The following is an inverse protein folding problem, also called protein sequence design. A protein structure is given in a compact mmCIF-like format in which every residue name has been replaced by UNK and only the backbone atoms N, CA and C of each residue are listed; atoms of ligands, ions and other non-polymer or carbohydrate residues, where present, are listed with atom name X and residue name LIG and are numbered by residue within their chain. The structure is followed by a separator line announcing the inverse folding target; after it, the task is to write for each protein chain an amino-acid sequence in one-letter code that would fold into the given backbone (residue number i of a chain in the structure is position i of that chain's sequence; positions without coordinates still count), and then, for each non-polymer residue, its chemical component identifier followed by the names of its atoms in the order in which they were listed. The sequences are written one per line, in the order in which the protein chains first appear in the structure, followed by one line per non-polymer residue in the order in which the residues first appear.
data_IF_222382162773
#
_entry.id   IF_222382162773
#
_cell.length_a   1.000
_cell.length_b   1.000
_cell.length_c   1.000
_cell.angle_alpha   90.00
_cell.angle_beta   90.00
_cell.angle_gamma   90.00
#
_symmetry.space_group_name_H-M   'P 1'
#
loop_
_entity.id
_entity.type
_entity.pdbx_description
1 polymer ?
#
# COMPACT_ATOMS: atom_id res chain seq x y z
N UNK A 1 -13.39 27.34 13.08
CA UNK A 1 -13.43 26.20 13.97
C UNK A 1 -12.10 25.64 14.71
N UNK A 2 -12.63 25.50 16.02
CA UNK A 2 -11.52 24.55 17.11
C UNK A 2 -11.09 23.90 16.21
N UNK A 3 -9.75 23.36 16.68
CA UNK A 3 -8.77 22.06 15.28
C UNK A 3 -9.02 21.01 16.72
N UNK A 4 -9.15 19.62 15.55
CA UNK A 4 -9.20 18.23 16.16
C UNK A 4 -7.69 17.99 16.13
N UNK A 5 -7.59 17.44 17.73
CA UNK A 5 -5.77 16.80 17.78
C UNK A 5 -6.24 15.26 18.60
N UNK A 6 -5.96 14.53 17.63
CA UNK A 6 -5.97 13.25 18.14
C UNK A 6 -4.51 11.98 18.48
N UNK A 7 -4.55 12.22 19.73
CA UNK A 7 -3.43 11.95 20.18
C UNK A 7 -3.53 10.02 20.49
N UNK A 8 -2.10 9.81 20.77
CA UNK A 8 -2.43 8.16 20.16
C UNK A 8 -1.26 7.66 20.76
N UNK A 9 -0.97 7.20 22.36
CA UNK A 9 -0.04 7.24 23.10
C UNK A 9 0.72 5.77 22.63
N UNK A 10 -0.43 4.82 23.26
CA UNK A 10 0.30 3.38 22.81
C UNK A 10 -1.08 2.71 22.24
N UNK A 11 -0.85 3.21 20.52
CA UNK A 11 -1.89 2.54 19.34
C UNK A 11 -1.36 1.00 19.90
N UNK A 12 -2.57 0.55 19.40
CA UNK A 12 -2.55 -1.37 18.99
C UNK A 12 -2.29 -1.26 17.90
N UNK A 13 -2.33 -0.28 16.79
CA UNK A 13 -1.94 -0.70 15.40
C UNK A 13 -2.05 0.86 14.78
N UNK A 14 -0.74 1.06 14.05
CA UNK A 14 -0.24 2.02 13.23
C UNK A 14 0.25 1.72 12.25
N UNK A 15 -0.29 1.72 10.93
CA UNK A 15 -0.25 1.15 9.76
C UNK A 15 -0.56 2.26 8.17
N UNK A 16 0.22 1.91 7.71
CA UNK A 16 -0.16 1.91 6.21
C UNK A 16 -0.93 1.15 5.24
N UNK A 17 -1.85 1.58 4.53
CA UNK A 17 -2.79 0.93 3.94
C UNK A 17 -3.34 1.58 2.61
N UNK A 18 -3.86 1.02 1.91
CA UNK A 18 -3.89 1.53 0.55
C UNK A 18 -5.59 0.93 0.16
N UNK A 19 -6.26 1.73 -0.35
CA UNK A 19 -7.42 1.68 -1.18
C UNK A 19 -7.35 1.62 -2.77
N UNK A 20 -8.41 0.80 -3.45
CA UNK A 20 -8.59 1.02 -4.99
C UNK A 20 -7.16 0.02 -6.18
N UNK A 21 -7.38 -0.08 -7.15
CA UNK A 21 -6.98 -0.51 -8.09
C UNK A 21 -5.38 -0.39 -8.31
N UNK A 22 -4.61 -1.13 -8.87
CA UNK A 22 -2.85 -0.62 -9.33
C UNK A 22 -3.25 -0.04 -10.21
N UNK A 23 -1.94 1.51 -9.69
CA UNK A 23 -1.95 2.66 -10.85
C UNK A 23 -3.26 3.87 -10.27
N UNK A 24 -3.93 3.15 -9.46
CA UNK A 24 -5.15 4.39 -9.01
C UNK A 24 -5.49 4.07 -7.69
N UNK A 25 -4.25 4.34 -6.66
CA UNK A 25 -4.92 3.65 -5.32
C UNK A 25 -4.79 4.69 -4.61
N UNK A 26 -5.44 5.47 -3.61
CA UNK A 26 -5.30 6.13 -2.58
C UNK A 26 -4.50 5.12 -1.35
N UNK A 27 -4.11 6.26 -0.65
CA UNK A 27 -3.10 5.92 0.70
C UNK A 27 -3.43 6.28 2.06
N UNK A 28 -3.19 5.19 3.10
CA UNK A 28 -4.39 5.91 3.76
C UNK A 28 -3.43 5.40 5.00
N UNK A 29 -3.13 6.39 6.11
CA UNK A 29 -2.60 5.74 7.65
C UNK A 29 -3.66 5.80 8.69
N UNK A 30 -3.49 4.95 9.34
CA UNK A 30 -4.93 4.06 10.40
C UNK A 30 -4.12 3.90 11.40
N UNK A 31 -4.48 4.97 12.52
CA UNK A 31 -4.27 4.42 14.11
C UNK A 31 -5.40 4.19 14.59
N UNK A 32 -5.16 2.67 15.15
CA UNK A 32 -6.28 1.88 16.22
C UNK A 32 -6.27 2.11 17.98
N UNK A 33 -6.63 2.23 18.30
CA UNK A 33 -6.39 2.11 19.72
C UNK A 33 -7.83 1.49 20.16
N UNK A 34 -8.32 0.56 20.91
CA UNK A 34 -9.27 0.08 21.39
C UNK A 34 -10.43 0.03 20.02
N UNK A 35 -11.58 0.95 20.20
CA UNK A 35 -12.94 0.90 19.48
C UNK A 35 -12.55 2.46 18.74
N UNK A 36 -11.39 3.05 19.14
CA UNK A 36 -10.72 4.57 18.62
C UNK A 36 -10.33 4.16 16.99
N UNK A 37 -10.88 4.05 15.97
CA UNK A 37 -10.13 4.24 14.81
C UNK A 37 -10.17 5.85 14.20
N UNK A 38 -8.58 6.12 13.67
CA UNK A 38 -8.57 7.52 12.87
C UNK A 38 -7.39 7.02 11.85
N UNK A 39 -8.53 7.24 10.68
CA UNK A 39 -7.39 7.34 9.24
C UNK A 39 -7.51 8.80 8.63
N UNK A 40 -6.41 8.91 8.05
CA UNK A 40 -5.75 9.89 7.20
C UNK A 40 -5.73 9.33 6.29
N UNK A 41 -5.63 10.67 4.98
CA UNK A 41 -5.03 10.40 3.66
C UNK A 41 -3.86 11.07 3.17
N UNK A 42 -3.25 10.10 2.76
CA UNK A 42 -1.75 10.79 2.35
C UNK A 42 -1.35 10.23 0.59
N UNK A 43 -0.35 10.82 -0.06
CA UNK A 43 0.29 10.41 -0.93
C UNK A 43 0.83 9.39 -0.87
N UNK A 44 1.92 8.79 -1.79
CA UNK A 44 2.22 7.50 -2.24
C UNK A 44 4.14 7.76 -1.24
N UNK A 45 4.18 9.09 -1.46
CA UNK A 45 5.48 10.00 -1.72
C UNK A 45 6.01 10.53 -0.06
N UNK A 46 4.90 10.49 0.50
CA UNK A 46 4.70 10.59 1.29
C UNK A 46 4.72 9.47 2.84
N UNK A 47 4.35 8.48 2.73
CA UNK A 47 4.24 7.33 2.97
C UNK A 47 5.74 6.34 3.11
N UNK A 48 6.32 6.51 2.12
CA UNK A 48 7.79 6.52 1.55
C UNK A 48 8.22 7.54 2.55
N UNK A 49 8.77 8.90 2.41
CA UNK A 49 9.22 9.64 3.31
C UNK A 49 9.33 9.28 4.88
N UNK A 50 8.22 8.83 4.80
CA UNK A 50 7.89 8.72 6.45
C UNK A 50 8.76 7.16 6.91
N UNK A 51 8.07 6.24 6.05
CA UNK A 51 8.91 4.95 6.39
C UNK A 51 10.39 4.81 6.82
N UNK A 52 11.18 5.53 5.53
CA UNK A 52 12.64 5.76 5.23
C UNK A 52 13.32 6.97 6.42
N UNK A 53 12.00 7.88 6.67
CA UNK A 53 13.04 8.34 8.42
C UNK A 53 12.62 8.00 9.33
N UNK A 54 11.76 7.55 9.24
CA UNK A 54 11.09 6.16 10.83
C UNK A 54 12.64 5.41 10.69
N UNK A 55 12.77 4.56 10.20
CA UNK A 55 14.08 3.92 9.73
C UNK A 55 15.39 4.60 9.95
N UNK A 56 16.09 5.72 9.79
CA UNK A 56 16.98 6.36 9.76
C UNK A 56 16.92 7.14 11.44
N UNK A 57 15.77 7.25 12.01
CA UNK A 57 16.04 8.05 13.53
C UNK A 57 16.29 7.13 14.22
N UNK A 58 15.30 5.81 13.95
CA UNK A 58 15.88 4.89 14.48
C UNK A 58 16.98 4.09 14.88
N UNK A 59 17.75 4.24 13.65
CA UNK A 59 19.44 3.65 13.70
C UNK A 59 20.16 4.97 14.33
N UNK A 60 19.83 6.20 13.87
CA UNK A 60 20.44 7.19 14.77
C UNK A 60 20.75 7.00 16.20
N UNK A 61 19.01 7.08 16.86
CA UNK A 61 18.74 6.71 17.83
C UNK A 61 19.90 5.48 19.03
N UNK A 62 20.11 4.46 17.60
CA UNK A 62 20.76 3.35 18.31
C UNK A 62 22.24 3.84 18.83
N UNK A 63 22.42 3.91 17.37
CA UNK A 63 24.10 4.55 17.51
C UNK A 63 24.08 5.82 18.82
N UNK A 64 23.40 6.99 18.63
CA UNK A 64 24.02 7.90 19.81
C UNK A 64 23.88 7.38 21.17
N UNK A 65 22.57 6.84 21.65
CA UNK A 65 21.97 6.92 22.99
C UNK A 65 22.23 4.99 23.20
N UNK A 66 22.51 4.11 22.56
CA UNK A 66 22.45 2.73 22.61
C UNK A 66 21.01 2.51 22.80
N UNK A 67 20.01 2.90 22.60
CA UNK A 67 18.29 2.13 22.80
C UNK A 67 18.59 1.08 21.94
N UNK A 68 17.74 0.29 22.25
CA UNK A 68 17.48 -0.99 21.73
C UNK A 68 16.26 -0.82 20.80
N UNK A 69 16.90 -1.38 19.62
CA UNK A 69 15.90 -0.75 18.29
C UNK A 69 16.18 -2.26 17.44
N UNK A 70 14.78 -3.14 16.92
CA UNK A 70 14.99 -4.02 16.05
C UNK A 70 16.11 -3.72 15.28
N UNK A 71 16.56 -4.90 14.75
CA UNK A 71 17.22 -4.58 13.36
C UNK A 71 16.17 -4.43 11.98
N UNK A 72 16.68 -3.75 11.33
CA UNK A 72 15.76 -3.66 9.93
C UNK A 72 15.15 -5.02 9.84
N UNK A 73 14.44 -5.29 8.88
CA UNK A 73 13.52 -6.64 8.69
C UNK A 73 12.44 -6.00 7.14
N UNK A 74 12.33 -6.98 6.29
CA UNK A 74 11.79 -7.11 5.29
C UNK A 74 10.32 -7.67 5.40
N UNK A 75 10.34 -8.48 6.87
CA UNK A 75 9.49 -9.67 7.27
C UNK A 75 8.66 -8.63 8.11
N UNK A 76 7.10 -8.48 7.97
CA UNK A 76 6.07 -7.52 8.36
C UNK A 76 4.90 -8.80 9.04
N UNK A 77 5.17 -8.70 10.63
CA UNK A 77 3.57 -9.15 11.46
C UNK A 77 2.50 -9.51 11.14
N UNK A 78 2.03 -8.22 11.18
CA UNK A 78 0.98 -8.22 10.57
C UNK A 78 0.74 -7.48 9.11
N UNK A 79 -0.10 -8.49 8.55
CA UNK A 79 -0.68 -8.45 7.16
C UNK A 79 -2.26 -7.72 7.23
N UNK A 80 -2.35 -7.75 7.67
CA UNK A 80 -4.30 -7.74 8.43
C UNK A 80 -4.87 -6.52 6.68
N UNK A 81 -5.59 -6.21 6.94
CA UNK A 81 -5.63 -4.86 6.05
C UNK A 81 -6.49 -3.78 7.08
N UNK A 82 -6.78 -2.53 6.34
CA UNK A 82 -7.35 -1.37 6.84
C UNK A 82 -8.65 -1.86 7.71
N UNK A 83 -9.00 -1.59 9.11
CA UNK A 83 -10.22 -1.43 9.46
C UNK A 83 -11.19 -0.96 8.66
N UNK A 84 -12.50 -1.52 8.04
CA UNK A 84 -13.41 -0.90 7.14
C UNK A 84 -14.66 -0.08 8.08
N UNK A 85 -15.37 0.83 8.05
CA UNK A 85 -15.11 1.36 6.82
C UNK A 85 -14.16 2.33 6.81
N UNK A 86 -13.07 2.69 5.90
CA UNK A 86 -12.07 3.55 5.99
C UNK A 86 -12.81 5.19 5.71
N UNK A 87 -13.21 6.25 6.53
CA UNK A 87 -13.51 7.28 6.26
C UNK A 87 -11.89 8.08 6.67
N UNK A 88 -11.77 9.13 5.98
CA UNK A 88 -10.80 10.19 6.39
C UNK A 88 -10.95 11.32 7.08
N UNK A 89 -10.29 11.23 7.92
CA UNK A 89 -10.48 12.57 8.71
C UNK A 89 -10.19 14.03 8.03
N UNK A 90 -8.66 13.65 7.10
CA UNK A 90 -8.45 14.79 6.64
C UNK A 90 -7.02 14.27 5.54
N UNK A 91 -6.94 14.78 4.74
CA UNK A 91 -5.48 14.79 3.68
C UNK A 91 -4.24 15.48 4.52
N UNK A 92 -3.58 14.80 4.70
CA UNK A 92 -2.27 15.08 5.50
C UNK A 92 -1.32 16.21 4.65
N UNK A 93 -0.54 17.45 4.76
CA UNK A 93 -0.04 17.95 4.12
C UNK A 93 1.17 18.41 5.23
N UNK A 94 1.20 18.36 6.19
CA UNK A 94 2.87 18.20 6.85
C UNK A 94 2.92 17.13 7.21
N UNK A 95 4.22 16.74 7.98
CA UNK A 95 4.32 15.93 8.85
C UNK A 95 5.63 15.86 9.58
N UNK A 96 5.90 15.94 10.92
CA UNK A 96 6.48 16.07 11.75
C UNK A 96 6.94 14.43 12.01
N UNK A 97 8.20 14.28 12.86
CA UNK A 97 9.01 12.90 13.38
C UNK A 97 9.96 13.33 14.49
N UNK A 98 9.58 12.93 15.24
CA UNK A 98 10.64 13.22 16.65
C UNK A 98 11.30 12.11 17.53
N UNK A 99 11.93 12.00 18.51
CA UNK A 99 12.20 11.08 19.48
C UNK A 99 12.05 11.66 20.75
N UNK A 100 11.15 11.29 21.50
CA UNK A 100 11.14 11.59 22.68
C UNK A 100 12.03 10.62 23.62
N UNK A 101 12.49 11.26 24.44
CA UNK A 101 13.93 10.47 25.59
C UNK A 101 12.99 10.31 26.98
N UNK A 102 12.12 11.03 27.32
CA UNK A 102 11.03 10.76 28.56
C UNK A 102 10.26 9.13 28.29
N UNK A 103 9.33 9.29 27.32
CA UNK A 103 8.68 7.89 26.81
C UNK A 103 9.66 7.00 26.10
N UNK A 104 11.04 7.39 25.28
CA UNK A 104 11.32 5.97 24.66
C UNK A 104 10.74 6.01 23.58
N UNK A 105 9.68 6.98 23.21
CA UNK A 105 9.21 6.79 22.00
C UNK A 105 9.13 7.65 20.81
N UNK A 106 9.04 6.74 19.37
CA UNK A 106 9.10 7.68 18.08
C UNK A 106 7.73 8.51 17.93
N UNK A 107 7.71 9.66 17.84
CA UNK A 107 6.62 10.37 17.75
C UNK A 107 6.30 10.87 16.22
N UNK A 108 5.55 10.21 15.81
CA UNK A 108 4.80 10.92 14.49
C UNK A 108 3.67 11.83 14.87
N UNK A 109 3.74 12.73 13.29
CA UNK A 109 2.60 13.98 13.70
C UNK A 109 2.08 14.41 12.19
N UNK A 110 0.94 13.86 12.71
CA UNK A 110 0.35 14.60 10.91
C UNK A 110 -0.45 15.24 10.98
N UNK A 111 -0.30 16.54 10.37
CA UNK A 111 -0.99 18.30 10.14
C UNK A 111 -1.78 18.14 8.95
N UNK A 112 -2.88 18.21 9.00
CA UNK A 112 -4.11 18.84 7.53
C UNK A 112 -3.26 19.47 6.98
N UNK A 113 -3.72 19.03 5.23
CA UNK A 113 -3.12 20.45 4.42
C UNK A 113 -4.16 21.50 4.56
N UNK A 114 -3.90 22.99 4.62
CA UNK A 114 -4.42 24.03 4.58
C UNK A 114 -3.99 24.69 3.90
N UNK A 115 -4.78 25.71 3.38
CA UNK A 115 -4.92 26.70 2.29
C UNK A 115 -4.19 28.10 2.72
N UNK A 116 -3.90 27.93 3.94
CA UNK A 116 -2.70 29.53 4.47
C UNK A 116 -1.51 28.85 5.13
N UNK A 117 -0.51 29.97 4.94
CA UNK A 117 0.59 29.67 5.19
C UNK A 117 0.72 30.24 7.15
N UNK A 118 1.25 28.57 7.57
CA UNK A 118 1.49 28.91 9.22
C UNK A 118 2.69 29.00 9.18
N UNK A 119 2.64 29.59 10.39
CA UNK A 119 4.43 29.68 10.98
C UNK A 119 4.71 28.32 11.59
N UNK A 120 5.68 27.63 11.60
CA UNK A 120 6.43 26.29 12.27
C UNK A 120 6.17 26.15 13.41
N UNK A 121 5.88 27.59 14.17
CA UNK A 121 6.01 27.24 15.38
C UNK A 121 4.70 27.40 16.20
N UNK A 122 3.51 27.02 15.70
CA UNK A 122 2.11 27.18 15.76
C UNK A 122 1.99 25.69 15.80
N UNK A 123 2.85 24.94 15.08
CA UNK A 123 2.52 23.39 15.39
C UNK A 123 2.92 22.84 16.56
N UNK A 124 4.02 23.40 17.33
CA UNK A 124 4.58 22.96 18.63
C UNK A 124 3.78 23.60 20.12
N UNK A 125 2.70 24.63 19.80
CA UNK A 125 2.53 24.90 20.90
C UNK A 125 0.74 24.23 21.84
N UNK A 126 0.36 23.32 21.06
CA UNK A 126 -0.80 22.76 20.95
C UNK A 126 -1.97 23.62 21.20
N UNK A 127 -1.89 24.64 20.38
CA UNK A 127 -2.79 25.85 20.74
C UNK A 127 -4.05 25.80 20.28
N UNK A 128 -5.26 26.39 20.30
CA UNK A 128 -6.80 25.98 19.44
C UNK A 128 -6.43 26.96 18.24
N UNK A 129 -5.97 27.30 17.50
CA UNK A 129 -5.33 27.76 16.13
C UNK A 129 -4.23 27.00 15.74
N UNK A 130 -4.65 26.50 14.66
CA UNK A 130 -3.96 25.47 13.97
C UNK A 130 -4.18 24.33 13.14
N UNK A 131 -4.33 23.67 12.32
CA UNK A 131 -4.44 22.79 10.91
C UNK A 131 -4.76 21.71 12.39
N UNK A 132 -6.03 20.54 11.79
CA UNK A 132 -6.48 18.89 12.41
C UNK A 132 -4.78 18.66 12.13
N UNK A 133 -4.69 17.70 13.95
CA UNK A 133 -3.62 17.17 13.95
C UNK A 133 -3.40 15.48 14.42
N UNK A 134 -2.96 14.38 13.62
CA UNK A 134 -2.72 13.24 14.23
C UNK A 134 -1.21 13.01 14.93
N UNK A 135 -1.40 12.81 16.51
CA UNK A 135 0.02 12.59 16.81
C UNK A 135 0.31 10.86 17.61
N UNK A 136 0.89 10.37 16.86
CA UNK A 136 1.25 8.94 17.36
C UNK A 136 2.28 8.31 17.81
N UNK A 137 2.58 8.12 19.27
CA UNK A 137 3.90 7.61 19.75
C UNK A 137 3.86 6.11 19.84
N UNK A 138 4.75 5.73 19.11
CA UNK A 138 5.72 3.95 18.57
C UNK A 138 6.38 3.87 19.71
N UNK A 139 6.35 2.71 20.00
CA UNK A 139 7.57 1.99 20.34
C UNK A 139 8.33 1.92 19.19
N UNK A 140 9.85 1.28 19.74
CA UNK A 140 11.22 1.54 18.56
C UNK A 140 10.37 -0.12 17.62
N UNK A 141 10.35 -0.65 18.25
CA UNK A 141 9.78 -2.32 17.58
C UNK A 141 8.54 -1.98 17.03
N UNK A 142 7.34 -1.21 17.19
CA UNK A 142 6.16 -0.37 16.39
C UNK A 142 6.58 0.27 15.42
N UNK A 143 7.54 1.03 15.11
CA UNK A 143 7.89 2.16 13.94
C UNK A 143 8.50 1.42 13.04
N UNK A 144 9.58 0.21 13.71
CA UNK A 144 10.71 -0.34 12.72
C UNK A 144 9.45 -1.61 11.90
N UNK A 145 8.62 -1.83 12.71
CA UNK A 145 7.43 -2.81 11.55
C UNK A 145 6.50 -1.88 11.33
N UNK A 146 6.25 -0.73 11.34
CA UNK A 146 5.62 0.37 9.93
C UNK A 146 6.64 0.49 9.60
N UNK A 147 7.75 1.04 9.16
CA UNK A 147 8.31 1.06 7.97
C UNK A 147 8.60 -0.33 7.40
N UNK A 148 8.83 -1.44 7.50
CA UNK A 148 8.81 -2.46 7.19
C UNK A 148 7.51 -2.68 6.19
N UNK A 149 6.29 -2.79 7.13
CA UNK A 149 4.94 -2.54 5.98
C UNK A 149 4.45 -1.90 5.48
N UNK A 150 5.26 -0.16 5.17
CA UNK A 150 4.99 0.39 4.78
C UNK A 150 5.48 0.53 3.45
N UNK A 151 6.98 0.08 3.32
CA UNK A 151 7.94 -0.70 2.22
C UNK A 151 7.28 -1.80 1.47
N UNK A 152 6.28 -2.23 2.04
CA UNK A 152 5.77 -3.30 1.39
C UNK A 152 4.40 -3.06 0.61
N UNK A 153 4.09 -2.10 1.51
CA UNK A 153 2.25 -1.49 0.76
C UNK A 153 2.24 -1.01 -0.49
N UNK A 154 3.70 0.20 -0.44
CA UNK A 154 3.92 0.48 -1.59
C UNK A 154 4.64 0.07 -3.01
N UNK A 155 5.43 -1.02 -2.40
CA UNK A 155 6.01 -2.16 -3.53
C UNK A 155 4.70 -3.28 -3.94
N UNK A 156 3.27 -3.45 -3.21
CA UNK A 156 2.37 -4.33 -3.65
C UNK A 156 1.87 -3.44 -4.81
N UNK A 157 2.08 -2.21 -5.39
CA UNK A 157 1.03 -1.80 -6.87
C UNK A 157 1.85 -2.42 -7.81
N UNK A 158 3.49 -2.51 -7.95
CA UNK A 158 3.67 -2.54 -8.98
C UNK A 158 3.65 -4.37 -9.93
N UNK A 159 3.81 -4.39 -10.98
CA UNK A 159 3.63 -5.69 -11.26
C UNK A 159 4.39 -6.21 -11.21
N UNK A 160 3.68 -7.54 -10.45
CA UNK A 160 5.20 -8.99 -10.07
C UNK A 160 5.40 -9.29 -11.11
N UNK A 161 6.77 -9.24 -11.30
CA UNK A 161 7.67 -9.95 -11.85
C UNK A 161 7.36 -11.49 -12.44
N UNK A 162 7.01 -11.99 -13.93
CA UNK A 162 6.38 -13.12 -14.19
C UNK A 162 7.41 -14.82 -13.82
N UNK A 163 8.58 -14.05 -13.75
CA UNK A 163 9.64 -15.27 -13.32
C UNK A 163 9.44 -15.23 -11.11
N UNK A 164 10.07 -14.72 -11.00
CA UNK A 164 10.33 -14.50 -9.44
C UNK A 164 8.88 -14.01 -8.97
N UNK A 165 8.46 -13.24 -9.29
CA UNK A 165 6.81 -12.98 -8.27
C UNK A 165 7.02 -11.38 -7.45
N UNK A 166 8.50 -10.87 -7.96
CA UNK A 166 9.11 -9.74 -7.03
C UNK A 166 8.71 -8.36 -7.78
N UNK A 167 8.09 -7.41 -7.04
CA UNK A 167 7.54 -6.28 -7.38
C UNK A 167 8.62 -5.79 -8.71
N UNK A 168 8.04 -5.35 -10.15
CA UNK A 168 9.20 -5.16 -10.94
C UNK A 168 9.21 -3.19 -10.73
N UNK A 169 10.45 -3.02 -10.71
CA UNK A 169 10.63 -1.11 -10.75
C UNK A 169 11.03 -0.93 -12.24
N UNK A 170 10.23 0.45 -12.62
CA UNK A 170 10.10 1.10 -13.70
C UNK A 170 11.54 0.77 -14.51
N UNK A 171 12.56 0.92 -13.74
CA UNK A 171 14.22 0.96 -14.50
C UNK A 171 14.10 -0.51 -14.44
N UNK A 172 13.35 -1.39 -14.21
CA UNK A 172 13.86 -2.78 -14.43
C UNK A 172 14.57 -3.95 -13.00
N UNK A 173 13.92 -4.59 -13.04
CA UNK A 173 14.11 -5.81 -11.93
C UNK A 173 15.28 -6.61 -11.53
N UNK A 174 15.99 -6.64 -10.79
CA UNK A 174 17.37 -7.52 -10.67
C UNK A 174 16.62 -8.87 -10.26
N UNK A 175 16.20 -9.93 -10.98
CA UNK A 175 15.52 -10.91 -11.16
C UNK A 175 16.28 -11.85 -10.36
N UNK A 176 16.47 -12.71 -9.63
CA UNK A 176 17.02 -13.76 -8.74
C UNK A 176 16.62 -14.93 -9.85
N UNK A 177 16.02 -15.04 -10.60
CA UNK A 177 16.01 -16.53 -11.46
C UNK A 177 16.92 -16.14 -12.63
N UNK A 178 17.20 -15.17 -12.97
CA UNK A 178 18.21 -14.82 -14.46
C UNK A 178 19.21 -14.25 -13.84
N UNK A 179 20.18 -14.89 -12.72
CA UNK A 179 21.30 -14.29 -12.18
C UNK A 179 21.28 -12.71 -12.53
N UNK A 180 20.43 -11.56 -12.03
CA UNK A 180 20.28 -10.47 -11.86
C UNK A 180 20.51 -9.49 -13.34
N UNK A 181 19.47 -10.04 -14.26
CA UNK A 181 19.66 -9.27 -15.53
C UNK A 181 18.50 -8.73 -15.23
N UNK A 182 18.27 -7.49 -15.52
CA UNK A 182 17.61 -6.00 -15.66
C UNK A 182 16.63 -6.14 -16.85
N UNK A 183 14.92 -6.69 -16.64
CA UNK A 183 14.23 -6.34 -17.54
C UNK A 183 13.34 -5.22 -16.98
N UNK A 184 13.42 -4.08 -17.96
CA UNK A 184 12.57 -3.00 -18.34
C UNK A 184 10.99 -3.70 -18.59
N UNK A 185 10.22 -2.78 -17.97
CA UNK A 185 8.39 -3.48 -17.31
C UNK A 185 7.91 -3.08 -19.17
N UNK A 186 8.45 -2.18 -20.26
CA UNK A 186 7.77 -2.28 -21.51
C UNK A 186 7.92 -3.77 -21.87
N UNK A 187 9.37 -4.27 -22.35
CA UNK A 187 9.51 -5.12 -23.00
C UNK A 187 9.17 -6.51 -22.51
N UNK A 188 8.37 -6.48 -21.48
CA UNK A 188 7.47 -8.28 -21.16
C UNK A 188 5.92 -8.40 -21.89
N UNK A 189 5.97 -6.80 -22.60
CA UNK A 189 4.33 -7.03 -23.59
C UNK A 189 4.95 -6.42 -24.92
N UNK A 190 6.02 -6.81 -25.53
CA UNK A 190 6.18 -7.18 -26.61
C UNK A 190 6.31 -8.28 -27.19
N UNK A 191 5.29 -8.52 -28.23
CA UNK A 191 5.03 -9.64 -28.70
C UNK A 191 6.02 -10.11 -30.49
N UNK A 192 6.85 -8.88 -30.69
CA UNK A 192 8.00 -8.82 -31.51
C UNK A 192 8.76 -9.67 -30.95
N UNK A 193 9.09 -10.34 -30.27
CA UNK A 193 10.13 -12.04 -30.10
C UNK A 193 9.38 -13.17 -30.23
N UNK A 194 7.88 -12.82 -30.68
CA UNK A 194 7.70 -14.21 -31.27
C UNK A 194 7.76 -14.30 -32.91
N UNK A 195 8.65 -14.76 -33.46
CA UNK A 195 8.58 -15.08 -34.89
C UNK A 195 7.78 -15.77 -35.00
N UNK A 196 6.84 -15.34 -36.30
CA UNK A 196 5.55 -16.11 -36.71
C UNK A 196 5.53 -16.73 -37.34
N UNK A 197 7.42 -17.44 -37.76
CA UNK A 197 7.35 -18.74 -38.35
C UNK A 197 7.20 -19.59 -37.49
N UNK A 198 8.28 -19.13 -36.54
CA UNK A 198 8.39 -20.55 -35.00
C UNK A 198 6.64 -20.75 -34.60
N UNK A 199 5.67 -19.99 -34.47
CA UNK A 199 4.76 -19.50 -33.72
C UNK A 199 3.65 -20.89 -34.65
N UNK A 200 3.99 -20.58 -36.03
CA UNK A 200 3.14 -21.21 -37.44
C UNK A 200 3.75 -22.54 -37.41
N UNK A 201 4.79 -23.05 -37.20
CA UNK A 201 5.47 -24.70 -37.23
C UNK A 201 5.36 -25.10 -35.84
N UNK A 202 5.01 -24.49 -35.04
CA UNK A 202 4.18 -24.95 -33.52
C UNK A 202 2.97 -25.55 -33.79
N UNK A 203 2.02 -24.43 -34.11
CA UNK A 203 0.63 -24.69 -34.38
C UNK A 203 0.56 -25.71 -35.67
N UNK A 204 1.54 -26.06 -36.78
CA UNK A 204 1.42 -27.33 -37.93
C UNK A 204 2.19 -28.50 -37.43
N UNK A 205 2.55 -28.23 -36.17
CA UNK A 205 3.35 -29.70 -35.20
C UNK A 205 1.77 -30.55 -34.50
N UNK A 206 0.58 -30.16 -34.57
CA UNK A 206 -0.76 -30.65 -33.46
C UNK A 206 0.08 -31.74 -33.17
N UNK A 207 0.00 -31.79 -32.04
CA UNK A 207 -0.15 -32.87 -30.84
C UNK A 207 -1.27 -32.95 -30.44
N UNK A 208 -2.03 -34.10 -30.56
CA UNK A 208 -3.52 -34.25 -30.86
C UNK A 208 -4.06 -34.22 -29.22
N UNK A 209 -3.12 -34.26 -28.48
CA UNK A 209 -3.73 -33.43 -26.67
C UNK A 209 -4.34 -32.47 -26.14
N UNK A 210 -4.68 -31.88 -26.86
CA UNK A 210 -4.94 -30.36 -26.69
C UNK A 210 -6.09 -30.10 -27.48
N UNK A 211 -7.31 -31.05 -28.11
CA UNK A 211 -8.32 -30.31 -28.52
C UNK A 211 -8.99 -30.34 -27.40
N UNK A 212 -9.14 -28.27 -27.58
CA UNK A 212 -10.61 -28.27 -26.52
C UNK A 212 -11.82 -28.03 -27.61
N UNK A 213 -12.68 -28.56 -27.11
CA UNK A 213 -13.57 -28.54 -27.68
C UNK A 213 -14.49 -27.93 -27.52
N UNK A 214 -14.75 -26.52 -27.76
CA UNK A 214 -15.37 -25.21 -27.92
C UNK A 214 -17.17 -26.11 -27.98
N UNK A 215 -17.44 -26.32 -27.29
CA UNK A 215 -19.00 -26.34 -27.18
C UNK A 215 -19.13 -24.95 -26.65
N UNK A 216 -19.73 -23.80 -27.83
CA UNK A 216 -20.58 -22.91 -27.85
C UNK A 216 -21.86 -23.15 -28.60
N UNK A 217 -22.54 -24.34 -28.44
CA UNK A 217 -24.09 -24.15 -28.84
C UNK A 217 -24.79 -22.47 -27.72
N UNK A 218 -25.46 -21.56 -28.42
CA UNK A 218 -26.54 -20.64 -28.01
C UNK A 218 -27.64 -21.56 -27.31
N UNK A 219 -28.09 -21.02 -26.50
CA UNK A 219 -29.21 -22.02 -25.84
C UNK A 219 -29.93 -20.95 -26.05
N UNK A 220 -31.33 -20.99 -27.06
CA UNK A 220 -31.96 -20.06 -27.44
C UNK A 220 -33.28 -20.21 -26.31
N UNK A 221 -33.40 -20.16 -25.46
CA UNK A 221 -34.66 -20.20 -24.37
C UNK A 221 -36.38 -19.34 -24.60
N UNK A 222 -36.80 -19.34 -25.61
CA UNK A 222 -38.12 -18.36 -25.64
C UNK A 222 -39.13 -19.18 -26.60
N UNK A 223 -39.75 -20.41 -26.37
CA UNK A 223 -41.05 -20.63 -26.88
C UNK A 223 -41.53 -20.04 -26.53
N UNK A 224 -42.96 -19.23 -26.91
CA UNK A 224 -44.29 -18.42 -26.52
C UNK A 224 -45.49 -19.55 -27.02
N UNK A 225 -46.24 -20.39 -25.85
CA UNK A 225 -47.01 -20.93 -25.71
C UNK A 225 -48.34 -20.42 -26.86
N UNK A 226 -47.59 -21.03 -27.95
CA UNK A 226 -49.54 -21.11 -28.41
C UNK A 226 -50.49 -22.82 -28.37
N UNK A 227 -51.64 -21.81 -27.28
CA UNK A 227 -53.24 -22.51 -27.09
C UNK A 227 -53.37 -23.77 -28.18
N UNK A 228 -54.14 -24.48 -26.93
CA UNK A 228 -55.55 -25.67 -27.60
C UNK A 228 -56.24 -25.71 -26.61
N UNK A 229 -57.46 -25.81 -27.66
CA UNK A 229 -58.40 -25.17 -26.36
C UNK A 229 -59.36 -26.15 -25.38
N UNK A 230 -60.51 -25.50 -24.72
CA UNK A 230 -61.35 -25.69 -23.75
C UNK A 230 -61.91 -27.21 -24.01
N UNK A 231 -62.77 -27.52 -22.83
CA UNK A 231 -63.82 -28.29 -23.14
C UNK A 231 -64.28 -28.77 -21.66
N UNK A 232 -65.76 -28.76 -21.26
CA UNK A 232 -66.25 -28.14 -19.87
C UNK A 232 -65.93 -29.24 -18.64
#
# INVERSE_FOLDING_TARGET
MSRAIHVFRSPDRFIAGTIGQPGDRTFYLQAVHESRVVSVMLEKQQVQILADRIGALLDEIHRRFGTPVPPPTDRVGDLSPLVMPVDAEFRVGTMGLGWDAESEAVVVELLAITEGEFDESVVLDDTDEGPDAVRVFLSTAAAREFAARSAKVISAGRQPCPLCNEPLDPNGHLCVRTNGYKRDAELSKSLDFIDPAVFNSLAAQGDPSFSVEDDDEPDDPDDPDETGPERP
#
